data_IF_882873550649
#
_entry.id   IF_882873550649
#
_cell.length_a   1.000
_cell.length_b   1.000
_cell.length_c   1.000
_cell.angle_alpha   90.00
_cell.angle_beta   90.00
_cell.angle_gamma   90.00
#
_symmetry.space_group_name_H-M   'P 1'
#
loop_
_entity.id
_entity.type
_entity.pdbx_description
1 polymer ?
#
# COMPACT_ATOMS: atom_id res chain seq x y z
N UNK A 1 -2.82 55.56 -9.92
CA UNK A 1 -2.88 55.18 -11.57
C UNK A 1 -2.56 54.31 -11.83
N UNK A 2 -2.65 52.87 -12.03
CA UNK A 2 -2.47 51.41 -12.33
C UNK A 2 -2.64 51.21 -13.52
N UNK A 3 -1.66 51.40 -14.00
CA UNK A 3 -2.05 50.70 -15.26
C UNK A 3 -2.15 49.29 -15.83
N UNK A 4 -3.60 48.69 -16.07
CA UNK A 4 -3.86 47.50 -16.61
C UNK A 4 -3.11 47.01 -17.76
N UNK A 5 -2.45 46.25 -17.18
CA UNK A 5 -2.08 45.47 -18.81
C UNK A 5 -3.18 44.43 -19.23
N UNK A 6 -3.68 44.56 -20.12
CA UNK A 6 -4.44 44.34 -20.96
C UNK A 6 -3.73 42.88 -22.18
N UNK A 7 -3.58 41.94 -21.94
CA UNK A 7 -2.70 40.54 -21.96
C UNK A 7 -3.38 40.58 -23.07
N UNK A 8 -3.61 41.01 -24.59
CA UNK A 8 -4.40 40.65 -25.96
C UNK A 8 -3.62 39.47 -25.85
N UNK A 9 -4.15 38.35 -26.33
CA UNK A 9 -3.49 37.20 -26.23
C UNK A 9 -2.96 37.21 -27.89
N UNK A 10 -1.51 37.10 -27.89
CA UNK A 10 -0.91 36.83 -28.85
C UNK A 10 -1.34 35.90 -29.88
N UNK A 11 -1.77 35.75 -31.13
CA UNK A 11 -2.04 35.17 -32.33
C UNK A 11 -0.83 34.68 -32.74
N UNK A 12 0.27 33.75 -32.67
CA UNK A 12 1.42 33.24 -32.93
C UNK A 12 1.51 33.54 -34.76
N UNK A 13 2.14 34.12 -35.36
CA UNK A 13 2.30 34.73 -36.20
C UNK A 13 3.45 33.18 -36.93
N UNK A 14 2.81 32.72 -37.91
CA UNK A 14 3.55 32.06 -38.72
C UNK A 14 3.96 30.29 -38.18
N UNK A 15 2.71 29.66 -38.33
CA UNK A 15 3.29 28.41 -38.40
C UNK A 15 2.73 27.66 -39.41
N UNK A 16 3.44 27.63 -40.94
CA UNK A 16 3.55 26.81 -42.09
C UNK A 16 2.85 25.68 -41.60
N UNK A 17 1.31 25.16 -41.46
CA UNK A 17 0.71 24.08 -41.01
C UNK A 17 0.82 22.92 -42.23
N UNK A 18 1.96 22.13 -42.08
CA UNK A 18 1.99 20.33 -42.62
C UNK A 18 0.89 20.23 -41.80
N UNK A 19 -0.10 19.86 -43.07
CA UNK A 19 -0.97 18.76 -43.28
C UNK A 19 -0.40 17.16 -42.49
N UNK A 20 -1.15 17.11 -41.19
CA UNK A 20 -0.81 15.48 -40.81
C UNK A 20 -1.99 15.30 -40.69
N UNK A 21 -2.58 14.05 -41.72
CA UNK A 21 -3.52 12.87 -42.15
C UNK A 21 -3.74 12.43 -41.36
N UNK A 22 -4.84 12.64 -40.61
CA UNK A 22 -5.59 11.18 -39.49
C UNK A 22 -7.21 10.92 -40.19
N UNK A 23 -6.95 9.84 -40.54
CA UNK A 23 -8.39 8.84 -41.17
C UNK A 23 -9.56 9.22 -40.43
N UNK A 24 -10.59 9.48 -40.63
CA UNK A 24 -12.03 9.44 -42.04
C UNK A 24 -13.22 8.57 -41.39
N UNK A 25 -14.01 9.36 -41.09
CA UNK A 25 -15.38 8.92 -41.22
C UNK A 25 -16.47 9.94 -41.74
N UNK A 26 -16.58 9.35 -43.22
CA UNK A 26 -18.46 9.59 -43.52
C UNK A 26 -18.33 11.39 -44.10
N UNK A 27 -18.44 11.37 -45.08
CA UNK A 27 -18.89 11.96 -45.99
C UNK A 27 -18.57 12.15 -47.52
N UNK A 28 -19.37 11.13 -48.38
CA UNK A 28 -19.33 11.22 -50.40
C UNK A 28 -19.09 12.54 -50.87
N UNK A 29 -18.12 12.73 -51.56
CA UNK A 29 -18.79 13.97 -52.52
C UNK A 29 -17.48 13.44 -53.88
N UNK A 30 -17.96 13.35 -54.91
CA UNK A 30 -17.32 13.21 -55.98
C UNK A 30 -16.45 14.69 -56.32
N UNK A 31 -15.13 14.33 -56.97
CA UNK A 31 -14.71 16.10 -57.53
C UNK A 31 -13.65 15.95 -55.95
N UNK A 32 -12.62 15.52 -55.76
CA UNK A 32 -11.74 16.47 -54.90
C UNK A 32 -11.66 17.67 -55.10
N UNK A 33 -11.82 18.45 -54.49
CA UNK A 33 -12.25 20.36 -54.20
C UNK A 33 -10.52 20.50 -53.49
N UNK A 34 -9.72 21.13 -53.79
CA UNK A 34 -8.87 21.62 -53.40
C UNK A 34 -8.78 22.05 -51.74
N UNK A 35 -9.94 22.34 -50.99
CA UNK A 35 -10.68 23.01 -50.05
C UNK A 35 -10.52 21.56 -48.81
N UNK A 36 -10.63 20.51 -49.52
CA UNK A 36 -10.72 19.18 -48.37
C UNK A 36 -12.28 18.57 -48.51
N UNK A 37 -12.95 18.77 -47.07
CA UNK A 37 -13.72 18.32 -46.26
C UNK A 37 -14.76 19.46 -46.78
N UNK A 38 -14.86 20.52 -47.69
CA UNK A 38 -15.91 21.83 -47.29
C UNK A 38 -16.16 21.62 -48.97
N UNK A 39 -17.08 22.35 -49.69
CA UNK A 39 -17.65 22.18 -50.71
C UNK A 39 -17.23 23.40 -51.71
N UNK A 40 -16.93 24.59 -50.98
CA UNK A 40 -16.41 25.71 -51.51
C UNK A 40 -15.71 26.72 -50.64
N UNK A 41 -15.17 27.87 -51.27
CA UNK A 41 -14.78 28.66 -50.04
C UNK A 41 -15.55 29.44 -49.09
N UNK A 42 -16.41 29.34 -49.80
CA UNK A 42 -17.55 30.43 -48.90
C UNK A 42 -18.27 29.46 -47.60
N UNK A 43 -18.10 28.22 -47.88
CA UNK A 43 -18.49 27.22 -47.13
C UNK A 43 -17.14 27.08 -46.09
N UNK A 44 -15.89 26.93 -46.17
CA UNK A 44 -15.10 26.70 -45.31
C UNK A 44 -15.38 28.32 -44.42
N UNK A 45 -15.51 29.16 -45.26
CA UNK A 45 -15.68 30.98 -44.47
C UNK A 45 -16.60 30.55 -43.18
N UNK A 46 -17.63 30.05 -43.57
CA UNK A 46 -18.86 29.63 -42.73
C UNK A 46 -18.67 29.26 -41.80
N UNK A 47 -17.88 28.29 -41.90
CA UNK A 47 -17.93 26.80 -40.59
C UNK A 47 -16.53 27.73 -39.99
N UNK A 48 -15.37 28.49 -40.41
CA UNK A 48 -14.76 29.18 -39.42
C UNK A 48 -15.93 30.16 -38.50
N UNK A 49 -16.47 30.89 -38.72
CA UNK A 49 -17.09 31.95 -38.48
C UNK A 49 -18.19 31.68 -37.11
N UNK A 50 -18.67 30.34 -37.76
CA UNK A 50 -19.37 29.65 -37.02
C UNK A 50 -18.84 29.17 -35.94
N UNK A 51 -17.78 28.24 -36.07
CA UNK A 51 -16.49 27.71 -34.84
C UNK A 51 -16.02 29.30 -33.88
N UNK A 52 -15.86 30.08 -34.20
CA UNK A 52 -15.57 31.47 -33.91
C UNK A 52 -16.44 31.91 -32.60
N UNK A 53 -18.21 31.95 -33.42
CA UNK A 53 -19.14 32.48 -32.73
C UNK A 53 -19.17 31.27 -31.46
N UNK A 54 -19.09 30.12 -31.60
CA UNK A 54 -19.13 28.83 -30.36
C UNK A 54 -18.09 29.30 -29.51
N UNK A 55 -16.52 29.67 -29.97
CA UNK A 55 -15.89 29.77 -28.92
C UNK A 55 -16.01 31.03 -27.85
N UNK A 56 -16.77 32.24 -28.74
CA UNK A 56 -16.84 33.56 -28.12
C UNK A 56 -18.35 33.14 -26.80
N UNK A 57 -18.62 31.94 -26.70
CA UNK A 57 -20.49 31.84 -26.67
C UNK A 57 -20.03 31.00 -25.28
N UNK A 58 -18.64 30.08 -25.75
CA UNK A 58 -17.90 28.94 -24.52
C UNK A 58 -17.29 29.96 -23.65
N UNK A 59 -16.48 31.36 -24.14
CA UNK A 59 -15.65 32.02 -23.26
C UNK A 59 -16.90 33.05 -22.31
N UNK A 60 -17.90 33.06 -22.98
CA UNK A 60 -18.79 34.25 -22.40
C UNK A 60 -19.66 33.08 -21.46
N UNK A 61 -20.31 31.67 -21.65
CA UNK A 61 -20.08 30.98 -20.47
C UNK A 61 -19.70 30.54 -19.27
N UNK A 62 -18.42 30.65 -19.63
CA UNK A 62 -17.23 29.81 -18.92
C UNK A 62 -16.83 31.45 -17.65
N UNK A 63 -17.20 32.75 -18.04
CA UNK A 63 -17.27 33.85 -17.07
C UNK A 63 -18.03 33.85 -16.24
N UNK A 64 -19.58 33.76 -17.09
CA UNK A 64 -20.31 33.72 -15.87
C UNK A 64 -20.50 33.09 -14.98
N UNK A 65 -20.22 31.47 -15.57
CA UNK A 65 -20.07 30.37 -14.64
C UNK A 65 -19.13 30.43 -13.65
N UNK A 66 -17.80 31.47 -13.76
CA UNK A 66 -16.62 31.89 -12.81
C UNK A 66 -17.44 33.07 -12.21
N UNK A 67 -17.73 33.87 -12.30
CA UNK A 67 -18.57 35.39 -11.99
C UNK A 67 -19.86 34.65 -10.75
N UNK A 68 -20.55 33.62 -11.24
CA UNK A 68 -21.48 33.13 -10.45
C UNK A 68 -21.06 32.39 -9.27
N UNK A 69 -19.68 31.04 -9.25
CA UNK A 69 -18.93 30.93 -8.30
C UNK A 69 -18.54 31.99 -7.53
N UNK A 70 -17.87 32.90 -7.92
CA UNK A 70 -17.37 33.78 -7.36
C UNK A 70 -18.32 34.57 -6.73
N UNK A 71 -19.47 35.14 -7.09
CA UNK A 71 -20.65 35.69 -6.38
C UNK A 71 -21.60 35.04 -4.94
N UNK A 72 -21.09 33.62 -5.62
CA UNK A 72 -21.71 32.21 -4.51
C UNK A 72 -20.31 32.42 -3.31
N UNK A 73 -19.08 32.69 -3.49
CA UNK A 73 -18.18 32.56 -2.29
C UNK A 73 -18.29 34.08 -1.72
N UNK A 74 -18.38 35.03 -2.49
CA UNK A 74 -18.98 36.17 -1.99
C UNK A 74 -19.78 36.39 -1.27
N UNK A 75 -20.72 35.79 -0.97
CA UNK A 75 -22.41 36.05 -0.55
C UNK A 75 -22.20 35.04 0.51
N UNK A 76 -21.49 33.66 0.38
CA UNK A 76 -21.14 32.46 2.12
C UNK A 76 -19.77 33.76 2.27
N UNK A 77 -19.39 34.92 1.98
CA UNK A 77 -18.68 35.45 3.05
C UNK A 77 -19.39 37.00 3.53
N UNK A 78 -20.32 36.93 3.29
CA UNK A 78 -21.35 38.24 4.29
C UNK A 78 -22.29 38.30 5.62
N UNK A 79 -22.79 36.83 5.77
CA UNK A 79 -23.16 36.67 6.77
C UNK A 79 -22.62 35.34 7.52
N UNK A 80 -21.99 35.25 8.21
CA UNK A 80 -21.63 34.46 9.16
C UNK A 80 -20.50 33.63 8.63
N UNK A 81 -19.66 32.66 9.26
CA UNK A 81 -18.82 31.53 9.44
C UNK A 81 -17.58 32.01 8.23
N UNK A 82 -17.00 32.76 8.06
CA UNK A 82 -15.64 32.84 8.25
C UNK A 82 -14.52 32.29 9.22
N UNK A 83 -14.88 31.78 9.94
CA UNK A 83 -14.23 31.66 11.63
C UNK A 83 -14.72 29.96 11.89
N UNK A 84 -15.33 28.77 11.08
CA UNK A 84 -16.17 27.81 11.47
C UNK A 84 -15.29 26.76 10.54
N UNK A 85 -14.71 26.50 9.40
CA UNK A 85 -14.31 25.69 8.32
C UNK A 85 -13.63 25.13 8.55
N UNK A 86 -12.27 25.36 9.79
CA UNK A 86 -11.27 24.95 9.88
C UNK A 86 -10.81 24.35 11.56
N UNK A 87 -11.76 24.38 12.57
CA UNK A 87 -11.54 23.65 13.89
C UNK A 87 -11.47 22.11 13.91
N UNK A 88 -12.98 21.64 13.01
CA UNK A 88 -13.02 20.05 13.66
C UNK A 88 -12.56 19.70 12.99
N UNK A 89 -11.51 19.63 11.83
CA UNK A 89 -10.24 18.77 10.75
C UNK A 89 -9.39 18.99 11.81
N UNK A 90 -8.76 19.87 12.04
CA UNK A 90 -7.47 20.05 12.46
C UNK A 90 -7.48 19.48 14.33
N UNK A 91 -8.75 19.47 14.87
CA UNK A 91 -8.72 19.17 16.05
C UNK A 91 -8.98 17.15 16.05
N UNK A 92 -9.72 16.93 15.26
CA UNK A 92 -9.67 15.60 14.22
C UNK A 92 -8.21 15.01 14.22
N UNK A 93 -7.39 15.98 13.54
CA UNK A 93 -6.57 15.48 13.22
C UNK A 93 -5.07 14.96 14.53
N UNK A 94 -5.46 15.96 15.37
CA UNK A 94 -4.36 15.84 16.52
C UNK A 94 -4.70 14.52 17.48
N UNK A 95 -6.07 14.33 17.33
CA UNK A 95 -6.46 13.45 18.07
C UNK A 95 -5.93 12.13 17.10
N UNK A 96 -5.93 12.03 15.81
CA UNK A 96 -5.55 11.18 15.23
C UNK A 96 -4.25 10.45 15.22
N UNK A 97 -3.24 11.91 15.62
CA UNK A 97 -2.18 12.02 15.51
C UNK A 97 -1.51 11.45 17.14
N UNK A 98 -2.32 11.72 18.48
CA UNK A 98 -1.92 11.18 19.71
C UNK A 98 -2.41 9.97 19.79
N UNK A 99 -3.61 9.14 18.91
CA UNK A 99 -3.86 8.05 18.67
C UNK A 99 -2.97 7.12 18.01
N UNK A 100 -2.13 7.72 17.30
CA UNK A 100 -1.25 6.58 16.23
C UNK A 100 -0.21 6.79 17.39
N UNK A 101 0.25 7.74 17.97
CA UNK A 101 1.23 7.48 19.24
C UNK A 101 1.06 6.50 20.54
N UNK A 102 -0.04 6.51 20.43
CA UNK A 102 -0.55 5.78 21.39
C UNK A 102 -0.72 4.13 20.97
N UNK A 103 -0.82 3.93 19.59
CA UNK A 103 -1.25 2.63 18.96
C UNK A 103 0.02 2.50 17.54
N UNK A 104 1.03 2.08 18.04
CA UNK A 104 2.16 2.18 17.01
C UNK A 104 1.65 1.33 15.79
N UNK A 105 1.19 0.24 15.70
CA UNK A 105 0.38 -0.89 14.99
C UNK A 105 -0.71 -0.08 14.35
N UNK A 106 -1.31 0.53 14.85
CA UNK A 106 -2.40 1.44 14.13
C UNK A 106 -2.07 1.90 12.45
N UNK A 107 -0.69 2.36 12.99
CA UNK A 107 0.06 2.98 11.40
C UNK A 107 -0.38 2.04 10.04
N UNK A 108 -0.34 0.72 10.23
CA UNK A 108 -0.45 -0.07 8.95
C UNK A 108 -2.01 -0.23 8.44
N UNK A 109 -2.86 0.30 9.43
CA UNK A 109 -4.14 0.69 9.83
C UNK A 109 -5.25 1.50 9.61
N UNK A 110 -4.34 2.84 9.22
CA UNK A 110 -4.88 4.02 9.14
C UNK A 110 -6.26 4.06 8.02
N UNK A 111 -5.66 3.59 7.00
CA UNK A 111 -6.95 3.64 5.94
C UNK A 111 -7.82 2.92 5.64
N UNK A 112 -7.82 2.02 6.66
CA UNK A 112 -8.90 1.29 6.76
C UNK A 112 -9.87 1.47 7.94
N UNK A 113 -8.94 1.96 9.43
CA UNK A 113 -9.77 2.76 10.03
C UNK A 113 -10.47 3.99 9.76
N UNK A 114 -9.76 4.65 9.05
CA UNK A 114 -10.96 5.90 8.70
C UNK A 114 -11.51 5.37 7.17
N UNK A 115 -11.73 4.40 6.74
CA UNK A 115 -12.72 4.00 5.99
C UNK A 115 -13.68 3.32 6.47
N UNK A 116 -13.56 2.77 7.56
CA UNK A 116 -14.85 1.95 8.69
C UNK A 116 -15.77 3.60 9.18
N UNK A 117 -15.15 4.50 9.90
CA UNK A 117 -15.67 5.65 10.05
C UNK A 117 -15.96 6.41 9.28
N UNK A 118 -15.94 6.21 8.30
CA UNK A 118 -16.77 7.15 6.64
C UNK A 118 -18.15 6.41 6.21
N UNK A 119 -17.49 4.90 6.92
CA UNK A 119 -19.13 4.50 6.47
C UNK A 119 -20.12 4.27 7.45
N UNK A 120 -19.34 4.37 8.34
CA UNK A 120 -20.16 3.75 9.94
C UNK A 120 -20.88 5.56 10.48
N UNK A 121 -22.17 5.90 10.03
CA UNK A 121 -22.93 7.65 10.32
C UNK A 121 -22.79 7.85 11.61
N UNK A 122 -23.44 6.92 12.30
CA UNK A 122 -22.71 6.65 13.62
C UNK A 122 -22.02 6.51 14.80
N UNK A 123 -21.28 6.18 14.11
CA UNK A 123 -19.70 6.45 14.90
C UNK A 123 -18.78 7.67 14.69
N UNK A 124 -19.76 8.52 13.70
CA UNK A 124 -18.73 10.03 13.90
C UNK A 124 -19.71 10.73 14.85
N UNK A 125 -20.61 10.51 15.50
CA UNK A 125 -21.11 11.15 16.40
C UNK A 125 -20.81 10.77 17.80
N UNK A 126 -20.22 9.16 17.87
CA UNK A 126 -19.00 8.73 19.01
C UNK A 126 -17.93 9.77 19.32
N UNK A 127 -17.84 10.03 20.76
CA UNK A 127 -16.43 10.49 21.03
C UNK A 127 -15.38 9.62 20.88
N UNK A 128 -15.34 8.14 20.56
CA UNK A 128 -14.40 7.35 20.57
C UNK A 128 -14.79 6.78 19.21
N UNK A 129 -14.79 7.33 18.23
CA UNK A 129 -15.49 6.84 17.02
C UNK A 129 -13.56 6.14 16.61
N UNK A 130 -12.37 6.55 17.05
CA UNK A 130 -11.08 5.84 16.34
C UNK A 130 -10.66 4.41 17.03
N UNK A 131 -11.28 4.20 18.53
CA UNK A 131 -10.98 3.30 19.29
C UNK A 131 -11.74 2.00 18.70
N UNK A 132 -13.04 2.75 18.79
CA UNK A 132 -14.21 1.74 17.59
C UNK A 132 -13.87 1.06 16.59
N UNK A 133 -13.68 1.71 15.50
CA UNK A 133 -12.87 1.57 14.37
C UNK A 133 -11.80 1.06 14.39
N UNK A 134 -10.37 1.09 15.28
CA UNK A 134 -9.91 0.54 15.26
C UNK A 134 -9.94 -1.24 15.98
N UNK A 135 -10.39 -1.20 16.96
CA UNK A 135 -11.19 -2.65 17.31
C UNK A 135 -11.71 -3.52 16.23
N UNK A 136 -12.44 -3.05 15.58
CA UNK A 136 -13.58 -4.04 14.47
C UNK A 136 -12.54 -3.63 13.49
N UNK A 137 -11.61 -3.22 13.09
CA UNK A 137 -10.07 -3.58 11.78
C UNK A 137 -9.48 -4.36 12.34
N UNK A 138 -8.91 -4.76 13.81
CA UNK A 138 -8.32 -5.32 14.42
C UNK A 138 -8.93 -6.92 14.25
N UNK A 139 -10.24 -7.06 14.93
CA UNK A 139 -11.34 -8.00 14.44
C UNK A 139 -11.40 -8.90 12.92
N UNK A 140 -11.58 -8.13 12.57
CA UNK A 140 -11.46 -8.57 10.93
C UNK A 140 -10.28 -9.26 10.50
N UNK A 141 -8.31 -8.30 10.85
CA UNK A 141 -7.51 -8.69 10.92
C UNK A 141 -6.85 -9.72 11.66
N UNK A 142 -7.90 -9.84 12.38
CA UNK A 142 -7.32 -11.23 13.73
C UNK A 142 -7.08 -12.44 13.24
N UNK A 143 -5.88 -12.88 13.35
CA UNK A 143 -5.75 -14.73 12.77
C UNK A 143 -5.45 -15.44 14.18
N UNK A 144 -6.57 -16.24 14.03
CA UNK A 144 -6.10 -17.02 15.46
C UNK A 144 -4.64 -18.03 15.18
N UNK A 145 -4.28 -18.03 16.39
CA UNK A 145 -2.87 -18.79 17.34
C UNK A 145 -2.75 -19.69 16.15
N UNK A 146 -3.64 -21.01 16.02
CA UNK A 146 -3.90 -22.19 15.16
C UNK A 146 -3.86 -22.16 13.86
N UNK A 147 -4.02 -20.61 13.50
CA UNK A 147 -3.83 -20.56 12.04
C UNK A 147 -2.39 -19.68 11.48
N UNK A 148 -2.13 -19.47 12.54
CA UNK A 148 -0.84 -18.85 12.59
C UNK A 148 0.00 -19.26 12.61
N UNK A 149 0.33 -20.51 12.90
CA UNK A 149 1.10 -21.91 13.25
C UNK A 149 1.31 -22.90 12.20
N UNK A 150 -0.03 -22.79 11.30
CA UNK A 150 -0.30 -23.00 9.68
C UNK A 150 0.23 -22.20 8.39
N UNK A 151 0.35 -21.21 8.72
CA UNK A 151 0.96 -19.99 7.57
C UNK A 151 2.30 -20.60 7.17
N UNK A 152 2.60 -20.28 6.09
CA UNK A 152 4.29 -20.77 5.53
C UNK A 152 4.66 -19.80 5.81
N UNK A 153 4.20 -18.52 4.97
CA UNK A 153 4.97 -16.91 5.48
C UNK A 153 5.47 -16.76 6.71
N UNK A 154 4.79 -16.57 7.98
CA UNK A 154 4.65 -16.53 8.98
C UNK A 154 5.99 -17.80 9.38
N UNK A 155 5.68 -19.35 8.90
CA UNK A 155 6.70 -20.10 9.26
C UNK A 155 8.20 -19.83 8.98
N UNK A 156 8.39 -19.49 7.65
CA UNK A 156 9.26 -19.21 7.15
C UNK A 156 10.22 -18.20 7.79
N UNK A 157 9.50 -16.62 7.77
CA UNK A 157 9.79 -15.74 8.65
C UNK A 157 10.75 -15.78 9.82
N UNK A 158 9.61 -16.47 10.62
CA UNK A 158 10.12 -15.92 12.44
C UNK A 158 10.03 -17.41 13.13
N UNK A 159 9.94 -18.54 12.94
CA UNK A 159 10.32 -20.03 12.89
C UNK A 159 11.31 -20.65 12.07
N UNK A 160 11.63 -20.26 11.38
CA UNK A 160 12.70 -21.27 10.61
C UNK A 160 14.00 -20.63 10.18
N UNK A 161 13.27 -19.17 9.90
CA UNK A 161 14.81 -18.30 10.32
C UNK A 161 15.63 -18.06 11.49
N UNK A 162 14.68 -18.35 12.14
CA UNK A 162 15.01 -18.23 13.92
C UNK A 162 15.73 -19.60 14.08
N UNK A 163 17.51 -19.30 14.57
CA UNK A 163 18.34 -20.18 14.61
C UNK A 163 18.02 -20.91 16.09
N UNK A 164 17.34 -19.83 17.16
CA UNK A 164 17.53 -20.28 18.45
C UNK A 164 16.40 -21.58 18.81
N UNK A 165 15.10 -21.25 17.77
CA UNK A 165 13.88 -22.08 17.78
C UNK A 165 14.57 -23.50 16.98
N UNK A 166 15.12 -23.33 15.71
CA UNK A 166 15.69 -24.85 14.96
C UNK A 166 16.64 -25.49 15.83
N UNK A 167 17.82 -24.34 17.06
CA UNK A 167 18.68 -25.71 17.80
C UNK A 167 17.55 -26.18 18.89
N UNK A 168 16.89 -25.74 19.76
CA UNK A 168 15.78 -26.43 20.80
C UNK A 168 15.33 -27.43 19.83
N UNK A 169 14.62 -27.06 19.03
CA UNK A 169 13.60 -28.61 18.38
C UNK A 169 14.73 -29.62 17.92
N UNK A 170 15.84 -29.11 17.39
CA UNK A 170 16.83 -30.39 17.10
C UNK A 170 17.37 -30.55 18.23
N UNK A 171 17.67 -29.97 19.26
CA UNK A 171 18.03 -30.55 20.49
C UNK A 171 17.12 -31.67 21.29
N UNK A 172 16.04 -31.11 21.14
CA UNK A 172 14.66 -31.84 21.70
C UNK A 172 14.33 -33.12 21.23
N UNK A 173 14.46 -33.13 19.76
CA UNK A 173 14.71 -34.45 18.71
C UNK A 173 16.01 -35.32 19.37
N UNK A 174 17.10 -35.02 19.05
CA UNK A 174 18.43 -35.45 19.67
C UNK A 174 17.92 -36.30 21.15
N UNK A 175 17.68 -35.33 21.84
CA UNK A 175 17.44 -36.15 23.11
C UNK A 175 16.36 -37.27 23.37
N UNK A 176 15.45 -36.94 22.05
CA UNK A 176 14.57 -38.20 22.54
C UNK A 176 14.92 -39.52 22.03
N UNK A 177 15.85 -39.11 20.73
CA UNK A 177 17.00 -40.66 19.99
C UNK A 177 17.54 -40.55 21.20
N UNK A 178 18.21 -40.24 21.98
CA UNK A 178 19.22 -40.33 22.94
C UNK A 178 18.68 -41.38 23.90
N UNK A 179 17.18 -41.46 24.14
CA UNK A 179 16.52 -42.11 25.29
C UNK A 179 16.42 -43.29 24.37
N UNK A 180 15.94 -43.64 23.45
CA UNK A 180 15.55 -44.89 22.60
C UNK A 180 17.12 -45.53 22.53
N UNK A 181 17.30 -46.76 23.20
CA UNK A 181 18.55 -47.41 23.40
C UNK A 181 19.01 -47.63 22.31
N UNK A 182 20.89 -47.34 21.85
CA UNK A 182 21.00 -47.70 20.96
C UNK A 182 21.02 -48.67 20.42
N UNK A 183 20.80 -48.90 18.54
CA UNK A 183 20.65 -50.40 18.63
C UNK A 183 21.56 -50.99 18.65
N UNK A 184 20.61 -52.73 18.88
CA UNK A 184 21.94 -53.63 19.26
C UNK A 184 22.25 -54.21 17.93
N UNK A 185 23.85 -53.97 17.41
CA UNK A 185 24.30 -54.45 16.37
C UNK A 185 25.05 -55.81 16.93
N UNK A 186 24.63 -56.96 16.45
CA UNK A 186 24.94 -58.34 15.84
C UNK A 186 26.36 -58.20 15.39
N UNK A 187 27.38 -58.49 15.72
CA UNK A 187 29.14 -58.65 15.24
C UNK A 187 29.21 -59.99 14.43
N UNK A 188 29.71 -59.90 13.67
CA UNK A 188 30.34 -61.50 12.93
C UNK A 188 30.78 -62.28 13.88
N UNK A 189 30.54 -62.16 14.89
CA UNK A 189 31.25 -63.31 15.77
C UNK A 189 29.86 -64.19 16.68
N UNK A 190 29.09 -63.67 16.31
CA UNK A 190 27.91 -63.96 17.25
C UNK A 190 27.72 -62.89 18.52
N UNK A 191 28.22 -61.83 18.78
CA UNK A 191 28.21 -61.36 19.93
C UNK A 191 27.43 -59.94 19.73
N UNK A 192 25.98 -60.48 20.73
CA UNK A 192 25.49 -59.16 20.89
C UNK A 192 26.24 -57.50 21.86
N UNK A 193 26.52 -56.91 21.04
CA UNK A 193 27.77 -55.83 21.28
C UNK A 193 27.14 -54.50 21.04
N UNK A 194 26.85 -53.82 21.77
CA UNK A 194 26.47 -52.26 21.90
C UNK A 194 27.75 -51.79 21.24
N UNK A 195 27.44 -50.58 20.11
CA UNK A 195 29.03 -50.11 19.89
C UNK A 195 29.41 -49.31 21.20
N UNK A 196 30.76 -50.16 21.76
CA UNK A 196 31.10 -49.64 23.45
C UNK A 196 32.05 -48.56 22.67
N UNK A 197 31.76 -46.88 23.56
CA UNK A 197 32.23 -45.81 23.51
C UNK A 197 33.55 -45.89 24.34
N UNK A 198 34.72 -46.43 23.62
CA UNK A 198 35.85 -46.39 24.02
C UNK A 198 36.04 -45.35 24.99
N UNK A 199 36.44 -45.12 26.44
CA UNK A 199 36.90 -43.33 26.92
C UNK A 199 38.13 -43.09 26.32
N UNK A 200 37.67 -41.61 25.82
CA UNK A 200 39.33 -41.46 25.35
C UNK A 200 39.89 -40.16 26.56
N UNK A 201 41.10 -40.71 27.08
CA UNK A 201 41.61 -39.65 28.34
C UNK A 201 42.55 -38.74 27.72
N UNK A 202 42.63 -37.74 28.16
CA UNK A 202 43.26 -36.47 28.13
C UNK A 202 44.30 -36.55 28.57
N UNK A 203 44.73 -37.44 29.51
CA UNK A 203 46.27 -37.96 30.04
C UNK A 203 46.37 -39.38 30.37
N UNK A 204 47.62 -39.50 30.38
CA UNK A 204 48.32 -41.45 30.68
C UNK A 204 47.92 -41.16 32.20
N UNK A 205 47.39 -40.40 33.39
CA UNK A 205 47.10 -40.42 34.42
C UNK A 205 45.90 -40.80 34.40
N UNK A 206 44.97 -40.03 33.99
CA UNK A 206 43.56 -40.42 34.08
C UNK A 206 43.24 -41.87 33.18
N UNK A 207 44.22 -42.07 32.17
CA UNK A 207 43.44 -43.97 31.35
C UNK A 207 44.30 -45.02 32.43
N UNK A 208 45.14 -44.33 33.22
CA UNK A 208 45.99 -45.69 34.48
C UNK A 208 45.04 -45.53 35.50
N UNK A 209 44.13 -44.41 36.03
CA UNK A 209 43.37 -44.85 37.06
C UNK A 209 41.89 -45.27 36.57
N UNK A 210 41.70 -45.15 35.44
CA UNK A 210 40.67 -46.20 34.76
C UNK A 210 40.69 -47.36 34.78
N UNK A 211 41.48 -47.92 34.51
CA UNK A 211 42.37 -49.11 33.91
C UNK A 211 42.52 -49.83 35.27
N UNK A 212 42.92 -49.35 36.11
CA UNK A 212 43.00 -49.73 37.51
C UNK A 212 41.81 -49.83 38.10
N UNK A 213 40.83 -49.14 38.16
CA UNK A 213 39.16 -49.75 38.59
C UNK A 213 38.42 -50.44 37.70
N UNK A 214 38.94 -50.88 36.63
CA UNK A 214 38.24 -51.97 35.59
C UNK A 214 38.46 -53.07 36.61
N UNK A 215 39.66 -53.65 36.27
CA UNK A 215 40.80 -54.80 37.33
C UNK A 215 40.83 -54.65 38.73
N UNK A 216 40.19 -54.12 39.39
CA UNK A 216 39.68 -54.44 41.05
C UNK A 216 38.66 -55.24 40.90
N UNK A 217 38.34 -56.31 41.29
CA UNK A 217 37.25 -57.16 41.10
C UNK A 217 37.18 -57.52 42.66
#
# INVERSE_FOLDING_TARGET
MLEENNIIGEQPKDAVVQAVATENEGTNNPEGSPLGKFKDAKSLFGAYNELQSEFTRKCQKLSEANKKLEESQLLNAGESEKDSINKDEFAWSEKLDDFLKAHKNANGFVEQITNEIIMDKDLKESGDALEKAYTRVLEKNYIPKESLAKNPEFLDKYIYSNDEIKNKIINEYVSSLQQTQSPISITNSGYVGGIAHTPKFGSLEEASKYVENMFKF
#
